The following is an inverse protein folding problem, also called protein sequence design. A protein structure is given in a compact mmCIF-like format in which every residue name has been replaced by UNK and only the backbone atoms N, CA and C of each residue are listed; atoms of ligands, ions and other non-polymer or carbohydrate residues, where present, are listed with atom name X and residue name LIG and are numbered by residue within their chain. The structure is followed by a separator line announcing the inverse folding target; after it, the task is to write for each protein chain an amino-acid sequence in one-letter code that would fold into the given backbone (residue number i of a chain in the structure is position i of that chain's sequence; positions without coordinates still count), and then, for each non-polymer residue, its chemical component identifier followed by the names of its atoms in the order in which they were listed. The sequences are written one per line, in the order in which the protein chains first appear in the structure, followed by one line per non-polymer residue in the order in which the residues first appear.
data_IF_342379164478
#
_entry.id   IF_342379164478
#
_cell.length_a   1.000
_cell.length_b   1.000
_cell.length_c   1.000
_cell.angle_alpha   90.00
_cell.angle_beta   90.00
_cell.angle_gamma   90.00
#
_symmetry.space_group_name_H-M   'P 1'
#
loop_
_entity.id
_entity.type
_entity.pdbx_description
1 polymer ?
#
# COMPACT_ATOMS: atom_id res chain seq x y z
N UNK A 1 -17.16 33.11 5.39
CA UNK A 1 -15.99 32.16 4.64
C UNK A 1 -15.23 32.35 5.85
N UNK A 2 -15.03 31.63 6.47
CA UNK A 2 -13.61 31.32 6.97
C UNK A 2 -12.72 30.01 7.01
N UNK A 3 -11.54 30.22 6.15
CA UNK A 3 -10.90 29.42 6.00
C UNK A 3 -10.47 28.61 6.78
N UNK A 4 -10.44 27.58 7.15
CA UNK A 4 -9.22 27.25 8.24
C UNK A 4 -7.46 26.81 7.44
N UNK A 5 -7.13 27.26 8.32
CA UNK A 5 -5.63 27.26 8.14
C UNK A 5 -4.99 25.54 7.97
N UNK A 6 -5.06 24.98 7.13
CA UNK A 6 -4.24 23.39 7.53
C UNK A 6 -2.77 23.29 7.07
N UNK A 7 -2.46 22.83 8.41
CA UNK A 7 -1.10 22.52 8.85
C UNK A 7 -0.65 21.39 7.57
N UNK A 8 0.35 21.54 6.68
CA UNK A 8 1.01 20.73 6.07
C UNK A 8 2.37 19.99 6.43
N UNK A 9 2.54 18.73 6.56
CA UNK A 9 3.66 18.14 7.11
C UNK A 9 4.87 17.85 5.98
N UNK A 10 6.07 17.72 6.06
CA UNK A 10 7.04 17.70 5.04
C UNK A 10 7.24 16.77 5.13
N UNK A 11 7.78 15.62 6.75
CA UNK A 11 7.76 13.96 6.80
C UNK A 11 6.44 13.95 7.82
N UNK A 12 5.53 13.15 7.49
CA UNK A 12 4.86 12.26 8.35
C UNK A 12 5.47 11.17 8.42
N UNK A 13 5.14 10.73 10.07
CA UNK A 13 5.90 9.14 10.27
C UNK A 13 5.15 8.57 9.61
N UNK A 14 5.50 7.88 8.44
CA UNK A 14 5.22 6.84 7.77
C UNK A 14 5.06 5.25 7.90
N UNK A 15 3.79 4.71 8.22
CA UNK A 15 3.77 3.54 8.43
C UNK A 15 3.13 2.97 7.09
N UNK A 16 3.60 2.05 6.51
CA UNK A 16 3.03 0.67 5.04
C UNK A 16 2.36 0.01 5.64
N UNK A 17 0.93 -0.71 5.98
CA UNK A 17 0.88 -1.78 6.18
C UNK A 17 1.21 -2.55 4.79
N UNK A 18 1.56 -3.91 5.02
CA UNK A 18 1.77 -5.16 4.12
C UNK A 18 1.47 -6.03 4.47
N UNK A 19 0.87 -6.83 3.48
CA UNK A 19 0.07 -8.45 3.21
C UNK A 19 -0.47 -8.92 2.08
N UNK A 20 -0.74 -10.64 2.16
CA UNK A 20 -1.58 -10.87 0.97
C UNK A 20 -2.66 -10.46 1.27
N UNK A 21 -3.31 -10.59 -0.30
CA UNK A 21 -4.37 -10.21 -0.90
C UNK A 21 -5.56 -10.89 0.04
N UNK A 22 -6.77 -10.37 0.72
CA UNK A 22 -7.33 -10.78 1.48
C UNK A 22 -7.23 -10.94 2.62
N UNK A 23 -5.58 -10.53 3.50
CA UNK A 23 -4.80 -10.05 4.69
C UNK A 23 -5.67 -9.29 5.69
N UNK A 24 -6.58 -8.62 5.56
CA UNK A 24 -7.24 -7.64 6.31
C UNK A 24 -6.31 -5.88 7.02
N UNK A 25 -5.96 -5.83 5.67
CA UNK A 25 -4.67 -4.58 5.42
C UNK A 25 -5.98 -3.23 5.80
N UNK A 26 -7.11 -3.63 4.40
CA UNK A 26 -8.36 -2.18 4.68
C UNK A 26 -9.01 -2.57 6.05
N UNK A 27 -8.86 -3.56 6.87
CA UNK A 27 -9.70 -3.44 8.21
C UNK A 27 -8.58 -2.61 9.59
N UNK A 28 -7.32 -2.75 8.76
CA UNK A 28 -6.40 -2.73 10.12
C UNK A 28 -6.33 -0.77 9.59
N UNK A 29 -6.17 -0.16 8.39
CA UNK A 29 -6.36 0.58 8.08
C UNK A 29 -8.15 1.74 8.73
N UNK A 30 -8.78 0.79 8.60
CA UNK A 30 -10.11 1.14 9.33
C UNK A 30 -9.97 1.53 10.66
N UNK A 31 -9.59 0.96 11.40
CA UNK A 31 -9.06 1.27 13.06
C UNK A 31 -8.69 2.59 13.12
N UNK A 32 -7.40 3.03 12.25
CA UNK A 32 -6.76 4.09 12.20
C UNK A 32 -7.52 5.50 11.67
N UNK A 33 -8.85 5.25 10.59
CA UNK A 33 -9.83 6.26 10.33
C UNK A 33 -10.31 6.92 11.65
N UNK A 34 -10.23 6.32 12.42
CA UNK A 34 -10.76 7.37 13.56
C UNK A 34 -10.14 8.27 14.10
N UNK A 35 -9.10 8.20 14.12
CA UNK A 35 -7.91 9.34 14.82
C UNK A 35 -7.72 10.55 13.87
N UNK A 36 -8.37 11.92 14.48
CA UNK A 36 -7.89 13.08 13.39
C UNK A 36 -6.25 13.14 13.22
N UNK A 37 -5.31 12.96 14.27
CA UNK A 37 -3.68 12.79 13.91
C UNK A 37 -3.60 11.91 12.56
N UNK A 38 -4.49 11.19 12.12
CA UNK A 38 -3.50 10.40 10.98
C UNK A 38 -4.41 10.11 9.60
N UNK A 39 -3.87 10.55 8.71
CA UNK A 39 -3.69 10.75 7.00
C UNK A 39 -3.46 9.08 6.87
N UNK A 40 -4.97 8.55 6.89
CA UNK A 40 -5.32 6.92 5.90
C UNK A 40 -5.30 7.07 4.32
N UNK A 41 -4.18 6.47 3.84
CA UNK A 41 -4.17 6.12 2.47
C UNK A 41 -4.79 4.47 2.18
N UNK A 42 -5.72 4.25 1.32
CA UNK A 42 -5.80 2.65 1.01
C UNK A 42 -5.25 2.64 -0.43
N UNK A 43 -5.24 1.51 -1.01
CA UNK A 43 -4.75 1.23 -2.17
C UNK A 43 -5.49 1.21 -3.09
N UNK A 44 -5.05 2.12 -3.98
CA UNK A 44 -5.65 2.93 -5.01
C UNK A 44 -6.56 2.03 -6.49
N UNK A 45 -7.27 0.42 -5.83
CA UNK A 45 -7.76 -0.02 -6.96
C UNK A 45 -8.62 0.53 -7.84
N UNK A 46 -9.32 1.50 -7.54
CA UNK A 46 -10.29 2.22 -8.03
C UNK A 46 -9.93 2.99 -9.49
N UNK A 47 -8.78 3.45 -9.39
CA UNK A 47 -8.00 3.87 -10.06
C UNK A 47 -7.31 3.06 -11.08
N UNK A 48 -7.33 1.49 -10.96
CA UNK A 48 -6.36 0.54 -11.72
C UNK A 48 -7.89 -0.20 -12.52
N UNK A 49 -9.02 -0.38 -11.32
CA UNK A 49 -10.57 -0.57 -12.46
C UNK A 49 -11.03 0.33 -13.10
N UNK A 50 -10.76 1.72 -13.47
CA UNK A 50 -10.99 2.22 -14.57
C UNK A 50 -9.91 3.34 -14.94
N UNK A 51 -9.12 2.91 -15.95
CA UNK A 51 -8.05 3.56 -16.81
C UNK A 51 -8.80 4.15 -18.17
N UNK A 52 -9.30 5.08 -18.34
CA UNK A 52 -9.95 5.08 -19.29
C UNK A 52 -11.01 4.75 -19.72
N UNK A 53 -11.74 4.35 -19.33
CA UNK A 53 -12.45 3.48 -19.33
C UNK A 53 -12.42 1.85 -19.15
N UNK A 54 -10.98 1.57 -18.93
CA UNK A 54 -10.46 0.40 -19.17
C UNK A 54 -9.95 -0.21 -17.67
N UNK A 55 -10.70 -1.37 -17.74
CA UNK A 55 -10.36 -2.43 -16.42
C UNK A 55 -9.42 -3.03 -16.47
N UNK A 56 -8.45 -2.18 -16.37
CA UNK A 56 -6.74 -3.13 -16.32
C UNK A 56 -6.41 -4.06 -15.20
N UNK A 57 -6.93 -3.68 -14.35
CA UNK A 57 -6.68 -4.52 -12.96
C UNK A 57 -7.42 -6.17 -13.39
N UNK A 58 -8.68 -6.28 -14.50
CA UNK A 58 -9.30 -7.29 -14.87
C UNK A 58 -8.38 -8.09 -16.11
N UNK A 59 -7.87 -6.84 -17.20
CA UNK A 59 -6.96 -7.13 -18.28
C UNK A 59 -5.89 -7.65 -17.71
N UNK A 60 -5.11 -7.37 -16.62
CA UNK A 60 -3.97 -8.41 -15.79
C UNK A 60 -4.30 -9.74 -15.12
N UNK A 61 -5.39 -10.08 -14.52
CA UNK A 61 -5.96 -11.09 -14.62
C UNK A 61 -6.52 -12.26 -15.48
N UNK A 62 -7.22 -12.35 -16.46
CA UNK A 62 -7.54 -12.40 -17.55
C UNK A 62 -6.14 -13.00 -18.78
N UNK A 63 -5.54 -11.89 -19.00
CA UNK A 63 -4.85 -12.03 -19.97
C UNK A 63 -2.66 -11.37 -19.31
N UNK A 64 -2.69 -11.93 -18.33
CA UNK A 64 -1.38 -11.63 -17.45
C UNK A 64 -0.05 -11.68 -18.51
N UNK A 65 0.32 -12.40 -19.52
CA UNK A 65 1.52 -12.01 -20.81
C UNK A 65 1.35 -10.94 -21.36
N UNK A 66 -0.01 -10.18 -21.62
CA UNK A 66 -0.09 -9.24 -22.46
C UNK A 66 0.19 -7.28 -21.39
N UNK A 67 -0.95 -8.03 -20.38
CA UNK A 67 -0.80 -6.65 -19.15
C UNK A 67 0.09 -6.69 -18.07
N UNK A 68 0.55 -7.57 -17.84
CA UNK A 68 1.90 -7.59 -16.98
C UNK A 68 2.38 -6.38 -16.65
N UNK A 69 3.44 -6.35 -17.40
CA UNK A 69 3.99 -5.14 -17.69
C UNK A 69 3.38 -3.55 -17.42
N UNK A 70 2.13 -3.61 -17.76
CA UNK A 70 1.58 -2.20 -18.14
C UNK A 70 0.92 -1.96 -17.00
N UNK A 71 0.10 -2.90 -16.01
CA UNK A 71 -0.55 -3.15 -15.46
C UNK A 71 0.93 -2.59 -13.91
N UNK A 72 1.57 -3.37 -13.88
CA UNK A 72 2.98 -3.12 -12.51
C UNK A 72 3.57 -1.81 -12.92
N UNK A 73 3.83 -1.39 -13.99
CA UNK A 73 4.18 0.49 -13.94
C UNK A 73 2.83 0.81 -13.64
N UNK A 74 2.25 0.67 -14.05
CA UNK A 74 0.65 1.87 -13.23
C UNK A 74 0.60 1.36 -11.90
N UNK A 75 0.74 0.50 -11.40
CA UNK A 75 1.03 -0.05 -9.97
C UNK A 75 2.04 0.69 -9.04
N UNK A 76 2.80 1.29 -9.83
CA UNK A 76 4.26 1.39 -9.45
C UNK A 76 4.15 2.91 -9.81
N UNK A 77 3.58 3.81 -10.10
CA UNK A 77 3.41 4.99 -10.50
C UNK A 77 2.25 5.71 -9.18
N UNK A 78 1.39 4.90 -9.10
CA UNK A 78 0.25 5.30 -8.36
C UNK A 78 0.54 4.91 -6.78
N UNK A 79 1.56 4.10 -6.59
CA UNK A 79 1.90 4.16 -5.35
C UNK A 79 2.93 4.94 -5.01
N UNK A 80 4.07 5.64 -6.27
CA UNK A 80 4.61 6.28 -5.85
C UNK A 80 3.89 7.70 -5.55
N UNK A 81 2.88 8.13 -6.37
CA UNK A 81 2.21 9.03 -5.81
C UNK A 81 1.73 9.28 -4.66
N UNK A 82 0.76 7.89 -3.82
CA UNK A 82 0.65 7.91 -2.65
C UNK A 82 2.05 8.16 -1.51
N UNK A 83 3.13 7.65 -1.64
CA UNK A 83 4.28 7.94 -1.01
C UNK A 83 5.01 9.27 -1.23
N UNK A 84 4.79 9.96 -2.36
CA UNK A 84 5.02 11.49 -2.27
C UNK A 84 4.07 12.67 -1.95
N UNK A 85 2.80 12.24 -1.58
CA UNK A 85 1.82 13.18 -1.47
C UNK A 85 2.01 13.52 0.07
N UNK A 86 1.21 15.23 -0.15
CA UNK A 86 1.47 15.73 1.08
C UNK A 86 0.40 15.49 2.08
N UNK A 87 0.50 15.39 3.33
CA UNK A 87 -0.40 14.91 4.47
C UNK A 87 -0.61 16.15 5.50
N UNK A 88 -2.21 16.31 6.03
CA UNK A 88 -2.60 17.44 7.28
C UNK A 88 -2.13 16.64 7.91
N UNK A 89 -2.03 15.87 8.54
CA UNK A 89 -1.94 15.08 9.53
C UNK A 89 -0.21 14.32 9.65
N UNK A 90 0.05 14.43 11.32
CA UNK A 90 1.38 14.16 11.56
C UNK A 90 1.91 12.57 11.15
N UNK A 91 1.05 11.78 11.47
CA UNK A 91 1.03 10.49 10.88
C UNK A 91 0.42 10.39 9.63
N UNK A 92 1.06 8.95 8.71
CA UNK A 92 0.68 8.60 7.69
C UNK A 92 0.92 7.06 7.51
N UNK A 93 -0.43 6.32 7.48
CA UNK A 93 -0.70 5.38 7.60
C UNK A 93 -1.35 4.63 5.92
N UNK A 94 -0.76 3.89 5.35
CA UNK A 94 -0.68 3.51 3.67
C UNK A 94 -0.99 2.00 3.94
N UNK A 95 -1.79 1.82 2.59
CA UNK A 95 -2.19 0.29 2.55
C UNK A 95 -0.74 -0.04 1.41
N UNK A 96 -0.37 -1.13 1.60
CA UNK A 96 1.14 -1.29 0.38
C UNK A 96 2.02 0.01 0.44
N UNK A 97 3.16 -0.43 -0.54
CA UNK A 97 4.19 0.40 -0.53
C UNK A 97 4.75 0.37 -1.94
N UNK A 98 5.32 0.95 -2.72
CA UNK A 98 6.41 0.89 -4.06
C UNK A 98 7.54 -0.63 -3.55
N UNK A 99 7.42 -1.08 -2.62
CA UNK A 99 8.12 -2.04 -2.40
C UNK A 99 7.57 -3.56 -2.20
N UNK A 100 6.04 -3.25 -1.33
CA UNK A 100 5.21 -4.35 -1.97
C UNK A 100 5.21 -4.57 -3.60
N UNK A 101 5.09 -3.68 -4.26
CA UNK A 101 4.60 -3.65 -5.74
C UNK A 101 5.53 -4.76 -6.76
N UNK A 102 7.04 -4.68 -5.90
CA UNK A 102 8.16 -5.31 -6.26
C UNK A 102 8.08 -6.98 -6.08
N UNK A 103 7.14 -7.08 -4.92
CA UNK A 103 6.96 -8.13 -4.46
C UNK A 103 5.45 -9.03 -5.69
N UNK A 104 5.03 -8.32 -6.39
CA UNK A 104 4.36 -8.57 -7.66
C UNK A 104 5.03 -8.99 -8.84
N UNK A 105 6.07 -7.75 -8.92
CA UNK A 105 6.92 -8.23 -10.19
C UNK A 105 7.81 -9.46 -10.29
N UNK A 106 8.21 -9.35 -8.67
CA UNK A 106 9.04 -10.80 -8.80
C UNK A 106 8.18 -11.95 -8.77
N UNK A 107 7.01 -12.20 -8.04
CA UNK A 107 6.13 -13.12 -9.03
C UNK A 107 6.04 -13.67 -10.38
N UNK A 108 6.08 -12.74 -11.21
CA UNK A 108 5.81 -12.73 -12.36
C UNK A 108 6.17 -12.70 -13.10
N UNK A 109 8.34 -12.56 -12.56
CA UNK A 109 9.31 -12.95 -12.80
C UNK A 109 9.13 -14.47 -12.90
N UNK A 110 9.37 -14.89 -11.67
CA UNK A 110 9.57 -16.56 -10.81
C UNK A 110 8.44 -17.42 -12.26
N UNK A 111 7.00 -17.01 -12.52
CA UNK A 111 5.75 -17.67 -13.24
C UNK A 111 6.78 -17.48 -14.61
N UNK A 112 7.67 -16.60 -15.56
CA UNK A 112 8.14 -16.58 -16.69
C UNK A 112 6.70 -15.57 -17.22
N UNK A 113 5.59 -14.71 -16.70
CA UNK A 113 4.73 -14.33 -17.32
C UNK A 113 5.52 -12.49 -18.13
N UNK A 114 6.27 -11.88 -16.78
CA UNK A 114 7.24 -11.04 -17.73
C UNK A 114 8.19 -11.27 -18.59
N UNK A 115 9.08 -10.68 -19.38
CA UNK A 115 9.95 -11.17 -20.52
C UNK A 115 11.11 -10.54 -19.67
N UNK A 116 12.22 -10.58 -19.26
CA UNK A 116 13.47 -10.43 -18.96
C UNK A 116 13.63 -8.96 -18.96
N UNK A 117 13.68 -8.38 -20.19
CA UNK A 117 13.71 -6.87 -20.62
C UNK A 117 12.59 -6.02 -19.61
N UNK A 118 11.19 -6.98 -19.45
CA UNK A 118 10.16 -5.93 -19.07
C UNK A 118 10.38 -6.03 -17.25
N UNK A 119 11.19 -6.75 -17.03
CA UNK A 119 11.55 -7.00 -15.44
C UNK A 119 12.45 -6.44 -15.33
N UNK A 120 13.93 -5.60 -16.11
CA UNK A 120 15.11 -5.34 -16.15
C UNK A 120 14.11 -3.53 -16.39
N UNK A 121 13.36 -3.32 -17.12
CA UNK A 121 12.57 -1.72 -17.37
C UNK A 121 11.32 -1.37 -16.11
N UNK A 122 10.92 -2.27 -15.23
CA UNK A 122 10.65 -2.21 -14.06
C UNK A 122 11.50 -2.02 -13.11
N UNK A 123 12.61 -2.79 -12.59
CA UNK A 123 13.26 -2.70 -11.45
C UNK A 123 14.53 -1.25 -12.14
N UNK A 124 14.49 -0.80 -13.10
CA UNK A 124 15.41 0.24 -13.34
C UNK A 124 14.84 1.36 -12.56
N UNK A 125 13.21 1.76 -13.18
CA UNK A 125 12.64 2.50 -12.78
C UNK A 125 12.10 2.64 -11.42
N UNK A 126 12.57 1.62 -10.53
CA UNK A 126 11.80 1.10 -9.01
C UNK A 126 13.32 1.74 -8.69
N UNK A 127 14.30 1.75 -8.84
CA UNK A 127 15.12 2.00 -8.31
C UNK A 127 15.55 3.34 -8.56
N UNK A 128 15.59 4.34 -9.71
CA UNK A 128 15.67 5.78 -10.02
C UNK A 128 14.32 6.06 -9.47
N UNK A 129 13.18 5.92 -8.99
CA UNK A 129 12.26 6.48 -8.26
C UNK A 129 12.95 6.50 -6.65
N UNK A 130 13.31 5.25 -6.18
CA UNK A 130 13.88 5.13 -4.46
C UNK A 130 15.02 6.63 -4.45
N UNK A 131 15.83 6.31 -5.56
CA UNK A 131 17.12 7.71 -5.24
C UNK A 131 16.44 8.80 -5.54
N UNK A 132 15.32 9.36 -6.33
CA UNK A 132 15.28 10.51 -7.11
C UNK A 132 13.82 11.13 -5.75
N UNK A 133 12.72 10.14 -5.37
CA UNK A 133 11.70 10.20 -4.80
C UNK A 133 11.40 10.68 -3.49
N UNK A 134 10.81 11.59 -2.71
CA UNK A 134 10.76 11.03 -1.32
C UNK A 134 10.44 10.31 -1.05
N UNK A 135 10.90 8.78 -0.78
CA UNK A 135 9.87 7.79 -0.18
C UNK A 135 10.18 7.68 0.95
N UNK A 136 9.64 8.02 2.06
CA UNK A 136 9.78 7.70 3.59
C UNK A 136 8.61 6.39 4.09
N UNK A 137 9.44 6.05 4.90
CA UNK A 137 8.99 4.47 5.20
C UNK A 137 9.62 4.67 6.57
N UNK A 138 9.05 4.83 7.60
CA UNK A 138 9.56 4.94 9.34
C UNK A 138 9.43 3.12 10.02
N UNK A 139 7.95 2.93 9.28
CA UNK A 139 7.53 1.75 9.87
C UNK A 139 6.80 0.66 9.24
N UNK A 140 7.04 -0.55 9.25
CA UNK A 140 6.38 -1.56 7.71
C UNK A 140 5.39 -2.34 8.89
N UNK A 141 3.82 -2.87 8.83
CA UNK A 141 2.91 -3.73 9.83
C UNK A 141 3.11 -4.38 9.05
N UNK A 142 3.42 -5.66 9.21
CA UNK A 142 2.88 -6.97 8.64
C UNK A 142 1.88 -7.69 8.38
N UNK A 143 1.16 -8.03 7.52
CA UNK A 143 -0.69 -8.59 8.74
C UNK A 143 0.25 -9.77 7.47
N UNK A 144 0.70 -11.08 8.57
CA UNK A 144 0.52 -12.15 8.00
C UNK A 144 -0.03 -13.28 8.24
N UNK A 145 -0.81 -13.34 7.32
CA UNK A 145 -1.85 -14.36 6.99
C UNK A 145 -1.92 -15.47 5.93
N UNK A 146 -2.27 -16.87 6.60
CA UNK A 146 -2.03 -17.98 6.05
C UNK A 146 -2.79 -17.91 4.59
N UNK A 147 -2.47 -18.49 3.52
CA UNK A 147 -2.95 -18.30 2.40
C UNK A 147 -4.26 -19.09 2.09
N UNK A 148 -4.26 -19.94 3.25
CA UNK A 148 -5.94 -20.39 3.37
C UNK A 148 -6.72 -19.74 3.97
N UNK A 149 -6.63 -19.07 4.97
CA UNK A 149 -7.30 -17.96 5.00
C UNK A 149 -7.63 -17.22 4.23
N UNK A 150 -6.68 -16.28 3.82
CA UNK A 150 -7.00 -15.52 3.18
C UNK A 150 -7.84 -15.57 1.68
N UNK A 151 -7.59 -16.74 1.23
CA UNK A 151 -8.55 -17.51 0.18
C UNK A 151 -9.92 -17.48 0.72
N UNK A 152 -10.08 -17.94 1.50
CA UNK A 152 -11.57 -18.19 2.43
C UNK A 152 -11.86 -16.58 2.80
N UNK A 153 -11.63 -15.48 3.04
CA UNK A 153 -11.92 -13.91 3.17
C UNK A 153 -12.08 -13.60 1.82
N UNK A 154 -11.15 -14.07 0.60
CA UNK A 154 -11.39 -13.73 -1.02
C UNK A 154 -12.33 -14.14 -1.33
N UNK A 155 -13.31 -15.42 -0.95
CA UNK A 155 -14.37 -15.56 -1.58
C UNK A 155 -15.69 -15.51 -0.84
N UNK A 156 -15.22 -14.96 0.17
CA UNK A 156 -16.58 -14.65 0.73
C UNK A 156 -16.74 -12.64 0.72
N UNK A 157 -15.69 -12.45 0.43
CA UNK A 157 -15.90 -11.01 0.19
C UNK A 157 -16.33 -10.92 -1.63
N UNK A 158 -16.05 -11.71 -2.43
CA UNK A 158 -16.69 -12.19 -3.77
C UNK A 158 -16.62 -10.82 -4.58
N UNK A 159 -15.06 -10.46 -4.86
CA UNK A 159 -15.13 -9.56 -5.49
C UNK A 159 -14.69 -10.30 -7.15
N UNK A 160 -14.87 -9.47 -8.59
CA UNK A 160 -15.55 -10.00 -9.23
C UNK A 160 -14.25 -10.49 -10.34
N UNK A 161 -13.01 -9.45 -10.06
CA UNK A 161 -11.36 -9.82 -10.68
C UNK A 161 -11.09 -10.67 -9.85
N UNK A 162 -11.29 -10.98 -8.44
CA UNK A 162 -10.46 -12.06 -7.65
C UNK A 162 -10.85 -13.30 -8.00
N UNK A 163 -11.86 -13.57 -8.44
CA UNK A 163 -12.65 -14.92 -8.92
C UNK A 163 -11.59 -16.25 -10.05
N UNK A 164 -10.17 -15.16 -10.65
CA UNK A 164 -9.11 -15.80 -11.36
C UNK A 164 -8.53 -16.30 -9.95
N UNK A 165 -7.97 -15.67 -9.16
CA UNK A 165 -7.07 -16.18 -7.98
C UNK A 165 -7.04 -17.26 -7.26
N UNK A 166 -6.57 -18.15 -7.76
CA UNK A 166 -6.01 -19.36 -7.38
C UNK A 166 -5.26 -19.37 -6.08
N UNK A 167 -5.67 -20.70 -4.68
CA UNK A 167 -4.86 -20.66 -3.56
C UNK A 167 -3.71 -20.81 -4.19
N UNK A 168 -2.66 -21.06 -4.75
CA UNK A 168 -1.43 -21.36 -5.59
C UNK A 168 -0.89 -20.34 -5.40
N UNK A 169 -1.75 -19.32 -6.48
CA UNK A 169 -1.38 -17.89 -6.56
C UNK A 169 -0.92 -17.33 -5.11
N UNK A 170 -1.83 -17.53 -4.27
CA UNK A 170 -1.96 -16.73 -3.21
C UNK A 170 -0.74 -17.02 -2.06
N UNK A 171 -0.15 -18.71 -1.89
CA UNK A 171 0.91 -19.45 -1.65
C UNK A 171 1.98 -18.72 -2.32
N UNK A 172 1.90 -18.63 -3.22
CA UNK A 172 3.06 -17.79 -4.23
C UNK A 172 3.35 -16.85 -3.63
N UNK A 173 2.30 -15.50 -3.52
CA UNK A 173 2.81 -14.14 -2.78
C UNK A 173 2.57 -14.27 -1.66
N UNK A 174 2.25 -15.00 -0.96
CA UNK A 174 3.05 -15.21 0.82
C UNK A 174 4.17 -15.48 0.89
N UNK A 175 4.46 -16.66 0.49
CA UNK A 175 6.20 -16.55 0.21
C UNK A 175 6.82 -15.73 -0.01
N UNK A 176 6.59 -15.02 -1.00
CA UNK A 176 7.52 -13.81 -1.19
C UNK A 176 7.31 -12.71 -0.80
N UNK A 177 6.47 -12.56 0.33
CA UNK A 177 6.35 -11.68 1.28
C UNK A 177 6.44 -12.05 2.73
N UNK A 178 6.72 -13.40 2.90
CA UNK A 178 7.71 -13.90 3.99
C UNK A 178 9.67 -13.95 3.71
N UNK A 179 9.68 -14.33 2.50
CA UNK A 179 10.95 -14.19 2.38
C UNK A 179 11.51 -12.66 1.99
N UNK A 180 10.34 -11.31 2.24
CA UNK A 180 10.91 -10.16 2.20
C UNK A 180 11.19 -9.83 3.53
N UNK A 181 9.87 -9.83 4.49
CA UNK A 181 9.48 -9.43 5.76
C UNK A 181 9.93 -10.03 6.39
N UNK A 182 9.78 -11.31 6.81
CA UNK A 182 9.35 -11.80 7.89
C UNK A 182 11.36 -12.63 8.73
N UNK A 183 11.81 -13.42 6.98
CA UNK A 183 13.04 -14.38 6.62
C UNK A 183 13.87 -12.56 6.41
N UNK A 184 13.51 -11.90 5.83
CA UNK A 184 14.38 -11.06 5.35
C UNK A 184 15.52 -11.65 4.74
N UNK A 185 15.24 -12.36 3.58
CA UNK A 185 16.13 -13.28 2.44
C UNK A 185 16.03 -12.37 1.13
N UNK A 186 14.93 -12.12 0.91
CA UNK A 186 14.61 -11.41 -0.70
C UNK A 186 15.32 -9.87 -0.98
N UNK A 187 15.23 -9.28 -0.45
CA UNK A 187 15.19 -7.81 -0.42
C UNK A 187 15.67 -7.13 0.43
N UNK A 188 16.65 -6.14 0.64
CA UNK A 188 16.23 -5.15 2.10
C UNK A 188 15.29 -4.68 2.25
N UNK A 189 15.17 -4.66 3.51
CA UNK A 189 14.19 -4.00 4.37
C UNK A 189 14.42 -2.71 4.61
N UNK A 190 13.53 -1.69 3.77
CA UNK A 190 13.75 0.02 4.04
C UNK A 190 13.45 0.24 5.87
N UNK A 191 12.87 -0.11 6.53
CA UNK A 191 12.13 -0.05 7.87
C UNK A 191 12.02 -1.25 9.08
N UNK A 192 12.16 -1.00 10.47
CA UNK A 192 11.70 -2.08 11.08
C UNK A 192 10.22 -2.58 11.23
N UNK A 193 10.00 -3.93 11.02
CA UNK A 193 8.68 -4.52 10.95
C UNK A 193 8.32 -4.97 12.31
N UNK A 194 7.13 -4.83 12.46
CA UNK A 194 6.26 -5.41 13.33
C UNK A 194 5.11 -6.05 12.51
N UNK A 195 5.15 -7.61 13.16
CA UNK A 195 4.41 -9.02 12.23
C UNK A 195 3.63 -9.19 13.89
N UNK A 196 2.39 -9.36 12.52
CA UNK A 196 1.05 -9.23 13.23
C UNK A 196 0.37 -10.73 12.75
N UNK A 197 0.08 -11.69 12.94
CA UNK A 197 -0.30 -12.58 13.28
C UNK A 197 -1.88 -12.41 12.29
N UNK A 198 -2.65 -12.25 11.30
CA UNK A 198 -3.54 -12.13 10.69
C UNK A 198 -4.44 -13.47 10.55
N UNK A 199 -4.05 -14.52 11.37
CA UNK A 199 -4.88 -15.63 11.09
C UNK A 199 -6.24 -15.55 11.98
N UNK A 200 -6.00 -15.07 13.42
CA UNK A 200 -6.97 -14.44 14.54
C UNK A 200 -8.14 -13.77 13.75
N UNK A 201 -8.69 -13.97 15.01
CA UNK A 201 -10.38 -13.30 14.34
C UNK A 201 -10.30 -12.16 14.90
N UNK A 202 -11.21 -11.01 14.19
CA UNK A 202 -11.30 -9.27 14.71
C UNK A 202 -11.10 -8.98 15.66
N UNK A 203 -12.11 -9.93 16.58
CA UNK A 203 -11.98 -9.25 18.22
C UNK A 203 -10.35 -9.14 18.80
N UNK A 204 -10.04 -10.30 18.50
CA UNK A 204 -8.39 -10.29 19.24
C UNK A 204 -7.58 -9.28 17.95
N UNK A 205 -7.90 -8.93 16.53
CA UNK A 205 -7.08 -8.18 15.77
C UNK A 205 -6.99 -7.17 16.33
N UNK A 206 -7.91 -6.43 16.72
CA UNK A 206 -8.51 -5.20 17.76
C UNK A 206 -7.06 -4.81 18.57
N UNK A 207 -7.13 -5.81 19.36
CA UNK A 207 -5.77 -5.83 20.60
C UNK A 207 -4.97 -5.60 20.05
N UNK A 208 -4.02 -6.86 19.19
CA UNK A 208 -2.98 -6.16 18.38
C UNK A 208 -3.39 -4.72 17.64
N UNK A 209 -4.23 -4.54 16.94
CA UNK A 209 -4.04 -3.15 16.53
C UNK A 209 -4.18 -1.89 17.28
N UNK A 210 -4.57 -2.11 18.91
CA UNK A 210 -4.47 -1.26 19.48
C UNK A 210 -3.32 -1.05 20.81
N UNK A 211 -2.26 -2.31 20.16
CA UNK A 211 -1.09 -2.30 21.00
C UNK A 211 0.25 -1.46 19.41
N UNK A 212 0.00 -1.91 17.94
CA UNK A 212 0.67 -1.17 17.21
C UNK A 212 0.10 0.06 17.24
N UNK A 213 -0.78 0.85 17.67
CA UNK A 213 -1.08 1.85 17.68
C UNK A 213 -0.53 2.74 18.65
N UNK A 214 -0.63 2.35 19.75
CA UNK A 214 0.47 2.73 20.99
C UNK A 214 1.68 2.90 20.62
N UNK A 215 2.62 1.74 19.68
CA UNK A 215 3.39 1.76 19.17
C UNK A 215 3.68 3.07 18.16
N UNK A 216 2.96 3.33 17.22
CA UNK A 216 2.91 4.08 16.21
C UNK A 216 3.21 5.10 16.74
N UNK A 217 2.45 5.96 18.00
CA UNK A 217 2.24 7.09 18.63
C UNK A 217 2.93 7.62 19.70
N UNK A 218 3.66 6.50 20.15
CA UNK A 218 4.71 6.69 20.70
C UNK A 218 6.04 7.22 20.31
N UNK A 219 6.14 7.58 18.91
CA UNK A 219 6.86 7.65 18.28
C UNK A 219 7.14 9.58 17.96
N UNK A 220 7.95 10.51 18.77
CA UNK A 220 7.99 11.86 18.97
C UNK A 220 8.35 11.40 17.30
N UNK A 221 7.06 13.19 16.73
CA UNK A 221 7.43 13.70 15.83
C UNK A 221 7.82 14.99 16.02
N UNK A 222 8.74 15.30 15.67
CA UNK A 222 9.83 16.39 15.55
C UNK A 222 9.32 17.50 14.89
N UNK A 223 8.30 18.42 15.93
CA UNK A 223 7.92 20.16 14.74
C UNK A 223 8.50 20.66 14.05
N UNK A 224 9.92 20.77 14.00
CA UNK A 224 11.06 21.05 12.78
C UNK A 224 10.74 21.08 11.61
N UNK A 225 9.75 19.87 11.05
CA UNK A 225 9.46 19.59 9.72
C UNK A 225 7.99 20.14 9.20
N UNK A 226 7.35 21.08 9.40
CA UNK A 226 6.56 21.92 9.83
C UNK A 226 6.70 23.30 8.68
N UNK A 227 5.50 23.36 7.56
CA UNK A 227 5.73 24.22 7.09
C UNK A 227 4.57 25.09 6.67
N UNK A 228 4.47 26.43 7.16
CA UNK A 228 3.90 27.33 7.47
C UNK A 228 3.35 27.82 5.97
N UNK A 229 3.09 27.06 5.02
CA UNK A 229 2.76 27.27 3.68
C UNK A 229 1.24 27.67 3.43
N UNK A 230 0.45 28.61 3.34
CA UNK A 230 -0.53 29.28 3.29
C UNK A 230 -0.91 28.80 1.29
N UNK A 231 -2.13 28.05 1.32
CA UNK A 231 -2.54 27.09 0.31
C UNK A 231 -4.11 27.50 0.16
N UNK A 232 -4.42 28.43 -0.28
CA UNK A 232 -5.96 28.57 -0.53
C UNK A 232 -6.02 27.62 -1.64
N UNK A 233 -6.80 26.19 -1.62
CA UNK A 233 -7.36 25.31 -2.39
C UNK A 233 -8.16 25.52 -3.70
N UNK A 234 -7.34 26.00 -4.40
CA UNK A 234 -8.08 26.05 -5.76
C UNK A 234 -7.74 25.61 -6.87
N UNK A 235 -9.46 24.90 -6.62
CA UNK A 235 -9.79 23.50 -7.50
C UNK A 235 -9.58 23.94 -9.38
N UNK A 236 -7.99 23.61 -9.61
CA UNK A 236 -7.54 23.22 -10.95
C UNK A 236 -6.31 22.73 -11.47
N UNK A 237 -6.46 21.13 -11.05
CA UNK A 237 -5.12 20.52 -11.88
C UNK A 237 -5.74 19.13 -11.47
N UNK A 238 -6.53 18.24 -12.55
CA UNK A 238 -6.51 17.25 -12.24
C UNK A 238 -5.43 16.02 -10.92
N UNK A 239 -5.66 15.68 -9.85
CA UNK A 239 -5.16 15.12 -9.35
C UNK A 239 -6.47 14.80 -9.05
N UNK A 240 -6.77 13.43 -8.69
CA UNK A 240 -8.05 12.51 -8.54
C UNK A 240 -8.09 13.34 -6.81
N UNK A 241 -9.34 13.88 -6.62
CA UNK A 241 -9.56 14.40 -5.05
C UNK A 241 -9.47 13.32 -4.40
N UNK A 242 -8.12 12.47 -3.78
CA UNK A 242 -8.59 11.82 -2.53
C UNK A 242 -9.19 12.08 -1.74
N UNK A 243 -10.63 11.89 -1.90
CA UNK A 243 -11.82 12.59 -1.13
C UNK A 243 -11.11 11.79 0.36
N UNK A 244 -10.42 12.34 1.52
CA UNK A 244 -10.84 12.10 2.77
C UNK A 244 -12.63 12.46 3.14
N UNK A 245 -13.33 11.86 3.38
CA UNK A 245 -14.87 12.03 3.85
C UNK A 245 -14.79 12.39 4.93
N UNK A 246 -15.10 13.44 5.10
CA UNK A 246 -15.52 14.33 5.74
C UNK A 246 -17.25 14.00 5.81
N UNK A 247 -17.42 13.83 7.22
CA UNK A 247 -19.17 13.83 7.51
C UNK A 247 -19.55 12.36 6.74
#
# INVERSE_FOLDING_TARGET
MSGSIGKLYRRPFTVCVEGNIGSGKTTFLSHFKKFDNVTVLEEPVELWRDVSGTNLLELMYSEPSRYAFLFQSYVQLTMLQLHTCKTPSPYKIMERSVYSAMCFVENLKRKNVLRDVEVTILEDWYDWCLKSANIETDLIVYLRTTPEIVYERMKQRGRKEENAISLKYLKQIHQIHDDWLYHQTLKPVPSPVIILNGDRELHEMVEEFDKCKNEIFSKVIDDRDINNTMITVSTNRVLPEIKAISD
#
